data_IF_719389718781
#
_entry.id   IF_719389718781
#
_cell.length_a   1.000
_cell.length_b   1.000
_cell.length_c   1.000
_cell.angle_alpha   90.00
_cell.angle_beta   90.00
_cell.angle_gamma   90.00
#
_symmetry.space_group_name_H-M   'P 1'
#
loop_
_entity.id
_entity.type
_entity.pdbx_description
1 polymer ?
#
# COMPACT_ATOMS: atom_id res chain seq x y z
N UNK A 1 5.11 -19.37 22.55
CA UNK A 1 5.80 -19.81 21.56
C UNK A 1 7.02 -18.95 21.40
N UNK A 2 8.09 -19.30 20.46
CA UNK A 2 9.48 -18.61 20.44
C UNK A 2 9.35 -17.23 20.30
N UNK A 3 8.26 -17.01 19.74
CA UNK A 3 8.40 -15.34 19.78
C UNK A 3 8.14 -14.71 21.35
N UNK A 4 7.22 -15.55 22.23
CA UNK A 4 7.15 -14.62 23.15
C UNK A 4 8.07 -15.00 23.88
N UNK A 5 9.27 -15.55 23.80
CA UNK A 5 10.60 -16.13 24.59
C UNK A 5 11.48 -14.94 23.54
N UNK A 6 11.70 -14.65 22.41
CA UNK A 6 12.66 -13.59 22.04
C UNK A 6 12.30 -12.30 22.52
N UNK A 7 10.63 -11.87 22.65
CA UNK A 7 10.03 -10.81 22.68
C UNK A 7 9.90 -10.40 24.36
N UNK A 8 10.42 -11.52 25.70
CA UNK A 8 10.99 -11.21 26.57
C UNK A 8 12.13 -11.00 26.85
N UNK A 9 13.50 -11.38 26.13
CA UNK A 9 14.82 -11.17 25.92
C UNK A 9 14.85 -9.61 26.54
N UNK A 10 15.80 -9.22 27.62
CA UNK A 10 16.17 -8.23 28.14
C UNK A 10 17.23 -7.36 27.22
N UNK A 11 17.55 -8.24 26.03
CA UNK A 11 18.58 -7.75 24.92
C UNK A 11 18.76 -8.49 23.74
N UNK A 12 18.39 -7.95 22.57
CA UNK A 12 18.58 -9.00 21.16
C UNK A 12 19.73 -8.96 20.47
N UNK A 13 21.39 -8.42 21.48
CA UNK A 13 22.58 -7.99 20.62
C UNK A 13 23.34 -9.55 20.74
N UNK A 14 22.65 -10.71 20.86
CA UNK A 14 23.18 -12.12 20.67
C UNK A 14 22.81 -12.50 19.45
N UNK A 15 21.59 -12.11 18.72
CA UNK A 15 21.11 -11.95 17.24
C UNK A 15 22.25 -10.87 16.61
N UNK A 16 22.36 -11.89 15.22
CA UNK A 16 23.46 -11.06 13.89
C UNK A 16 21.77 -10.60 13.49
N UNK A 17 22.12 -9.69 12.54
CA UNK A 17 20.96 -9.03 11.85
C UNK A 17 20.32 -10.21 10.78
N UNK A 18 20.73 -11.49 9.95
CA UNK A 18 20.17 -12.24 9.52
C UNK A 18 18.98 -12.76 10.10
N UNK A 19 19.59 -13.37 12.00
CA UNK A 19 18.44 -13.96 12.53
C UNK A 19 17.59 -13.10 12.62
N UNK A 20 17.52 -11.82 13.13
CA UNK A 20 16.47 -10.94 13.25
C UNK A 20 15.42 -10.67 11.70
N UNK A 21 16.05 -10.63 10.79
CA UNK A 21 15.11 -10.73 9.61
C UNK A 21 14.74 -11.55 9.44
N UNK A 22 15.36 -12.91 9.39
CA UNK A 22 14.67 -14.08 8.75
C UNK A 22 13.19 -14.77 9.77
N UNK A 23 13.51 -14.24 11.22
CA UNK A 23 12.60 -14.62 12.23
C UNK A 23 11.30 -13.35 12.12
N UNK A 24 11.81 -11.65 11.42
CA UNK A 24 10.61 -11.22 11.40
C UNK A 24 9.55 -11.73 10.33
N UNK A 25 10.88 -12.35 9.27
CA UNK A 25 10.09 -12.61 7.45
C UNK A 25 9.02 -13.86 7.98
N UNK A 26 10.06 -14.81 8.90
CA UNK A 26 9.12 -16.13 9.39
C UNK A 26 7.67 -16.10 9.51
N UNK A 27 7.83 -15.00 10.82
CA UNK A 27 6.35 -14.76 11.05
C UNK A 27 5.19 -13.81 10.36
N UNK A 28 5.87 -12.98 9.10
CA UNK A 28 4.86 -12.25 8.33
C UNK A 28 4.53 -13.06 7.53
N UNK A 29 5.39 -14.57 7.05
CA UNK A 29 5.21 -15.54 6.05
C UNK A 29 3.84 -16.36 6.53
N UNK A 30 4.27 -16.84 8.10
CA UNK A 30 3.33 -17.11 8.06
C UNK A 30 1.68 -17.05 8.55
N UNK A 31 1.78 -15.87 8.27
CA UNK A 31 0.54 -14.96 8.90
C UNK A 31 0.32 -14.93 10.46
N UNK A 32 1.27 -14.91 11.02
CA UNK A 32 1.09 -15.39 13.07
C UNK A 32 1.14 -13.98 13.21
N UNK A 33 0.22 -13.20 13.67
CA UNK A 33 -0.06 -12.33 14.34
C UNK A 33 1.24 -11.85 15.67
N UNK A 34 2.37 -11.36 15.78
CA UNK A 34 3.29 -10.64 17.37
C UNK A 34 3.37 -9.55 17.58
N UNK A 35 2.72 -8.66 17.72
CA UNK A 35 2.96 -7.06 17.63
C UNK A 35 4.46 -6.89 18.49
N UNK A 36 3.99 -8.07 19.59
CA UNK A 36 5.28 -7.17 20.52
C UNK A 36 6.98 -7.77 19.97
N UNK A 37 6.90 -8.71 19.36
CA UNK A 37 8.00 -9.41 18.58
C UNK A 37 8.50 -8.57 17.76
N UNK A 38 7.87 -7.84 16.83
CA UNK A 38 8.08 -7.11 16.02
C UNK A 38 8.42 -5.34 16.65
N UNK A 39 7.80 -5.20 17.86
CA UNK A 39 8.06 -3.85 18.02
C UNK A 39 9.73 -4.51 18.76
N UNK A 40 10.15 -5.69 19.43
CA UNK A 40 11.46 -5.34 19.88
C UNK A 40 12.61 -5.75 19.04
N UNK A 41 11.93 -6.27 17.72
CA UNK A 41 13.11 -6.54 16.59
C UNK A 41 13.20 -4.89 16.00
N UNK A 42 12.23 -3.88 16.00
CA UNK A 42 12.24 -2.54 15.26
C UNK A 42 13.32 -1.43 16.39
N UNK A 43 12.55 -1.86 17.95
CA UNK A 43 13.37 -0.95 19.32
C UNK A 43 14.92 -1.49 18.92
N UNK A 44 15.36 -2.60 18.76
CA UNK A 44 16.64 -2.90 18.67
C UNK A 44 17.43 -2.80 17.35
N UNK A 45 16.88 -2.84 16.55
CA UNK A 45 17.57 -2.30 14.96
C UNK A 45 17.67 -0.88 15.03
N UNK A 46 16.46 -0.16 15.48
CA UNK A 46 16.95 0.84 15.34
C UNK A 46 17.98 1.66 16.78
N UNK A 47 17.94 1.19 16.96
CA UNK A 47 19.03 1.08 18.14
C UNK A 47 20.71 1.06 18.02
N UNK A 48 20.67 0.34 16.89
CA UNK A 48 22.18 0.12 16.25
C UNK A 48 23.13 1.14 16.48
N UNK A 49 24.38 1.36 16.31
CA UNK A 49 24.88 1.81 15.79
C UNK A 49 24.85 2.63 14.47
N UNK A 50 25.36 1.08 13.76
CA UNK A 50 25.60 1.03 13.19
C UNK A 50 24.58 0.03 12.06
N UNK A 51 24.63 -0.29 10.73
CA UNK A 51 23.93 -1.43 9.88
C UNK A 51 24.67 -2.15 8.58
N UNK A 52 25.97 -1.83 9.11
CA UNK A 52 26.78 -1.99 8.21
C UNK A 52 27.18 -2.98 7.72
N UNK A 53 26.53 -4.35 9.01
CA UNK A 53 26.98 -5.69 8.45
C UNK A 53 25.25 -6.52 8.13
N UNK A 54 24.40 -5.37 7.63
CA UNK A 54 23.04 -5.77 6.94
C UNK A 54 23.53 -5.88 5.16
N UNK A 55 23.54 -6.95 4.64
CA UNK A 55 23.52 -7.19 2.92
C UNK A 55 22.10 -6.01 3.24
N UNK A 56 21.70 -6.18 1.39
CA UNK A 56 20.39 -5.85 0.98
C UNK A 56 19.48 -6.39 1.29
N UNK A 57 19.89 -8.05 0.98
CA UNK A 57 18.95 -8.89 1.40
C UNK A 57 18.01 -8.97 2.78
N UNK A 58 19.15 -8.47 3.79
CA UNK A 58 18.07 -8.55 4.91
C UNK A 58 17.62 -7.08 5.48
N UNK A 59 18.05 -6.12 4.50
CA UNK A 59 17.61 -4.75 4.58
C UNK A 59 16.36 -5.16 3.84
N UNK A 60 15.81 -5.70 3.00
CA UNK A 60 14.59 -6.30 2.41
C UNK A 60 14.23 -7.11 2.72
N UNK A 61 14.18 -7.99 3.40
CA UNK A 61 13.64 -8.79 4.06
C UNK A 61 13.07 -7.90 5.46
N UNK A 62 13.59 -7.44 6.10
CA UNK A 62 13.34 -6.20 6.96
C UNK A 62 12.13 -5.82 6.97
N UNK A 63 12.39 -4.68 5.86
CA UNK A 63 11.15 -3.94 5.40
C UNK A 63 9.79 -4.75 4.97
N UNK A 64 10.22 -5.61 4.10
CA UNK A 64 9.43 -6.38 3.43
C UNK A 64 8.01 -7.27 4.54
N UNK A 65 8.93 -7.63 5.43
CA UNK A 65 8.12 -8.18 6.93
C UNK A 65 7.71 -7.29 7.57
N UNK A 66 7.70 -6.25 7.86
CA UNK A 66 7.07 -5.91 8.63
C UNK A 66 5.86 -4.87 7.71
N UNK A 67 6.08 -4.48 6.23
CA UNK A 67 4.94 -4.33 5.57
C UNK A 67 3.82 -5.65 5.50
N UNK A 68 3.94 -6.71 5.24
CA UNK A 68 3.16 -8.03 4.78
C UNK A 68 2.60 -8.31 6.77
N UNK A 69 3.54 -8.13 7.67
CA UNK A 69 2.45 -7.95 9.23
C UNK A 69 1.67 -7.01 9.39
N UNK A 70 2.03 -6.00 8.36
CA UNK A 70 0.84 -4.79 8.79
C UNK A 70 1.32 -4.31 9.92
N UNK A 71 2.65 -4.07 9.99
CA UNK A 71 3.31 -3.26 11.57
C UNK A 71 4.37 -2.23 10.63
N UNK A 72 4.67 -1.11 11.31
CA UNK A 72 5.43 -0.03 11.11
C UNK A 72 5.70 0.93 12.56
N UNK A 73 7.10 0.91 12.17
CA UNK A 73 8.26 1.69 13.21
C UNK A 73 9.11 3.16 12.49
N UNK A 74 9.12 3.85 12.63
CA UNK A 74 8.83 4.81 11.83
C UNK A 74 10.86 5.03 12.19
N UNK A 75 11.77 4.68 12.96
CA UNK A 75 12.48 4.91 13.50
C UNK A 75 13.49 3.76 12.88
N UNK A 76 12.89 2.35 12.75
CA UNK A 76 13.08 1.35 12.17
C UNK A 76 13.30 1.84 10.62
N UNK A 77 12.27 2.19 9.95
CA UNK A 77 12.34 2.57 8.55
C UNK A 77 13.28 3.54 8.17
N UNK A 78 13.49 4.70 9.08
CA UNK A 78 14.50 5.60 8.63
C UNK A 78 16.24 5.26 8.97
N UNK A 79 15.78 4.39 9.70
CA UNK A 79 17.49 3.32 10.11
C UNK A 79 17.96 2.71 8.58
N UNK A 80 16.72 1.83 8.08
CA UNK A 80 17.36 0.54 7.20
C UNK A 80 16.86 1.73 5.63
N UNK A 81 16.26 2.59 5.50
CA UNK A 81 15.90 3.28 4.35
C UNK A 81 17.45 4.10 4.02
N UNK A 82 18.37 4.71 5.60
CA UNK A 82 19.48 5.35 5.14
C UNK A 82 20.49 4.13 4.64
N UNK A 83 20.67 3.38 5.73
CA UNK A 83 21.57 2.52 5.36
C UNK A 83 21.37 1.49 3.91
N UNK A 84 19.70 1.48 3.22
CA UNK A 84 19.92 1.26 1.91
C UNK A 84 20.46 2.77 1.19
N UNK A 85 20.52 3.60 0.82
CA UNK A 85 20.79 4.50 0.09
C UNK A 85 22.36 4.28 0.43
N UNK A 86 22.68 4.14 1.15
CA UNK A 86 24.16 3.67 1.61
C UNK A 86 24.92 2.37 0.51
N UNK A 87 24.06 1.64 0.54
CA UNK A 87 24.46 -0.14 -0.02
C UNK A 87 23.75 -0.17 -1.15
N UNK A 88 23.44 0.91 -1.86
CA UNK A 88 21.78 0.78 -3.23
C UNK A 88 22.48 -0.43 -4.59
N UNK A 89 24.41 0.30 -4.34
CA UNK A 89 24.67 -0.41 -6.06
C UNK A 89 24.64 -1.78 -5.42
N UNK A 90 24.64 -2.27 -4.18
CA UNK A 90 24.81 -3.95 -3.96
C UNK A 90 23.61 -4.38 -3.78
N UNK A 91 22.55 -3.88 -4.40
CA UNK A 91 21.21 -4.19 -4.00
C UNK A 91 20.81 -5.19 -5.75
N UNK A 92 20.42 -6.70 -5.34
CA UNK A 92 19.81 -7.06 -6.48
C UNK A 92 18.25 -6.96 -7.03
N UNK A 93 18.04 -7.13 -8.03
CA UNK A 93 17.06 -6.67 -8.44
C UNK A 93 15.41 -6.87 -7.18
N UNK A 94 15.62 -8.41 -7.12
CA UNK A 94 14.39 -8.62 -6.15
C UNK A 94 14.65 -8.07 -4.65
N UNK A 95 15.95 -7.59 -4.10
CA UNK A 95 15.63 -6.65 -3.12
C UNK A 95 15.19 -5.22 -3.25
N UNK A 96 15.73 -4.74 -4.83
CA UNK A 96 15.30 -3.12 -4.80
C UNK A 96 13.57 -3.41 -5.05
N UNK A 97 13.11 -4.47 -6.15
CA UNK A 97 11.60 -4.52 -5.77
C UNK A 97 10.89 -4.53 -4.79
N UNK A 98 11.60 -5.77 -3.56
CA UNK A 98 10.82 -5.92 -2.44
C UNK A 98 10.73 -4.60 -1.28
N UNK A 99 11.70 -4.08 -1.33
CA UNK A 99 12.36 -3.01 -0.35
C UNK A 99 11.77 -2.22 -0.75
N UNK A 100 11.73 -0.95 -2.02
CA UNK A 100 10.50 -0.15 -2.29
C UNK A 100 9.24 -0.67 -2.42
N UNK A 101 8.29 -1.57 -2.57
CA UNK A 101 7.05 -2.06 -2.28
C UNK A 101 6.72 -2.00 -1.01
N UNK A 102 7.59 -2.63 -0.11
CA UNK A 102 7.80 -2.30 1.39
C UNK A 102 7.24 -0.97 1.88
N UNK A 103 8.55 -0.32 1.44
CA UNK A 103 8.49 1.07 2.24
C UNK A 103 6.92 1.73 1.78
N UNK A 104 6.88 1.47 0.35
CA UNK A 104 5.18 1.92 -0.16
C UNK A 104 4.01 1.49 0.72
N UNK A 105 4.15 0.45 0.68
CA UNK A 105 3.09 -0.46 1.55
C UNK A 105 2.90 0.20 2.99
N UNK A 106 3.87 0.43 3.34
CA UNK A 106 3.99 1.03 4.66
C UNK A 106 3.58 2.58 4.79
N UNK A 107 3.20 3.44 3.50
CA UNK A 107 3.40 4.74 3.18
C UNK A 107 4.81 5.48 3.78
N UNK A 108 5.58 5.21 4.17
CA UNK A 108 6.90 5.20 3.76
C UNK A 108 8.22 5.54 2.63
N UNK A 109 7.52 6.89 2.31
CA UNK A 109 7.59 7.19 0.56
C UNK A 109 8.70 8.64 0.39
N UNK A 110 10.05 8.22 0.84
CA UNK A 110 11.30 9.02 0.73
C UNK A 110 11.35 9.66 -0.09
N UNK A 111 11.53 10.70 -0.77
CA UNK A 111 11.50 11.11 -2.05
C UNK A 111 13.59 10.44 -2.83
N UNK A 112 14.40 10.80 -1.27
CA UNK A 112 15.88 10.90 -1.67
C UNK A 112 16.11 9.51 -1.73
N UNK A 113 15.39 8.88 -0.62
CA UNK A 113 15.26 7.23 -1.10
C UNK A 113 14.74 6.42 -2.31
N UNK A 114 13.74 7.28 -3.00
CA UNK A 114 13.13 6.61 -4.29
C UNK A 114 14.13 6.75 -5.30
N UNK A 115 14.14 8.49 -5.19
CA UNK A 115 15.59 8.92 -6.26
C UNK A 115 16.33 8.09 -6.57
N UNK A 116 17.55 7.92 -4.78
CA UNK A 116 18.38 6.69 -4.89
C UNK A 116 18.85 5.99 -5.73
N UNK A 117 17.57 4.96 -6.16
CA UNK A 117 17.00 3.91 -6.58
C UNK A 117 17.06 3.82 -7.78
N UNK A 118 16.74 4.99 -8.75
CA UNK A 118 16.22 4.92 -10.37
C UNK A 118 17.54 4.77 -10.63
N UNK A 119 18.91 5.26 -10.79
CA UNK A 119 20.20 4.77 -11.34
C UNK A 119 20.40 3.58 -11.52
N UNK A 120 19.86 2.77 -9.99
CA UNK A 120 20.46 1.10 -9.83
C UNK A 120 19.09 0.49 -10.80
N UNK A 121 18.04 1.05 -10.67
CA UNK A 121 17.03 0.17 -11.14
C UNK A 121 17.05 0.11 -13.13
N UNK A 122 17.58 1.56 -13.78
CA UNK A 122 17.89 1.77 -14.69
C UNK A 122 18.83 0.68 -15.21
N UNK A 123 20.16 0.88 -14.80
CA UNK A 123 20.87 -0.12 -14.84
C UNK A 123 21.35 -1.60 -14.93
N UNK A 124 20.07 -2.04 -14.57
CA UNK A 124 19.48 -3.57 -13.92
C UNK A 124 18.15 -3.99 -14.83
N UNK A 125 17.87 -2.85 -15.57
CA UNK A 125 16.39 -3.10 -16.22
C UNK A 125 15.63 -4.05 -17.01
N UNK A 126 16.86 -5.09 -17.75
CA UNK A 126 16.80 -6.33 -18.36
C UNK A 126 16.73 -7.73 -17.28
N UNK A 127 17.38 -7.03 -16.17
CA UNK A 127 17.72 -8.22 -15.37
C UNK A 127 16.28 -8.34 -14.23
N UNK A 128 15.44 -7.70 -14.16
CA UNK A 128 14.28 -7.45 -14.08
C UNK A 128 13.15 -8.50 -14.31
N UNK A 129 12.72 -9.32 -13.18
CA UNK A 129 11.42 -10.24 -13.66
C UNK A 129 10.46 -9.25 -13.62
N UNK A 130 9.01 -9.89 -14.18
CA UNK A 130 7.70 -9.55 -14.72
C UNK A 130 7.30 -8.91 -12.78
N UNK A 131 7.35 -9.53 -12.14
CA UNK A 131 6.94 -9.41 -10.49
C UNK A 131 7.75 -8.20 -10.04
N UNK A 132 8.74 -7.70 -10.10
CA UNK A 132 9.43 -6.86 -9.56
C UNK A 132 9.77 -5.67 -10.33
N UNK A 133 9.27 -5.61 -11.72
CA UNK A 133 9.12 -4.41 -12.48
C UNK A 133 7.88 -3.90 -11.90
N UNK A 134 6.40 -4.55 -12.06
CA UNK A 134 5.33 -4.48 -11.53
C UNK A 134 5.20 -3.86 -10.12
N UNK A 135 6.05 -4.39 -8.91
CA UNK A 135 5.79 -3.58 -7.65
C UNK A 135 6.73 -2.13 -7.89
N UNK A 136 7.83 -2.49 -8.51
CA UNK A 136 8.53 -1.43 -8.82
C UNK A 136 7.61 -0.03 -9.39
N UNK A 137 7.07 -0.10 -10.42
CA UNK A 137 5.82 0.40 -11.05
C UNK A 137 4.60 1.30 -9.92
N UNK A 138 4.42 0.25 -9.47
CA UNK A 138 2.93 0.47 -8.03
C UNK A 138 3.78 1.20 -6.69
N UNK A 139 5.03 1.22 -6.34
CA UNK A 139 5.86 1.16 -5.25
C UNK A 139 5.96 2.91 -5.91
N UNK A 140 6.30 3.93 -7.01
CA UNK A 140 7.17 5.12 -7.41
C UNK A 140 5.19 5.47 -7.77
N UNK A 141 3.82 4.83 -7.94
CA UNK A 141 2.94 5.23 -8.18
C UNK A 141 2.54 5.79 -6.28
N UNK A 142 2.64 4.92 -5.61
CA UNK A 142 2.11 5.35 -4.57
C UNK A 142 2.80 6.52 -3.84
N UNK A 143 4.27 6.12 -3.90
CA UNK A 143 5.04 7.68 -3.49
C UNK A 143 4.75 9.29 -4.21
N UNK A 144 3.92 8.79 -5.59
CA UNK A 144 3.89 10.15 -6.35
C UNK A 144 4.64 10.63 -6.74
N UNK A 145 5.86 10.30 -7.03
CA UNK A 145 6.99 10.77 -7.45
C UNK A 145 7.44 10.61 -8.81
N UNK A 146 7.46 11.34 -9.78
CA UNK A 146 7.53 12.05 -10.90
C UNK A 146 9.23 12.16 -10.84
N UNK A 147 9.87 10.39 -11.42
CA UNK A 147 11.24 10.55 -11.43
C UNK A 147 11.21 10.25 -13.18
N UNK A 148 12.49 10.21 -13.84
CA UNK A 148 13.00 10.09 -15.12
C UNK A 148 13.35 8.51 -15.17
N UNK A 149 12.51 7.76 -14.62
CA UNK A 149 12.65 6.46 -14.81
C UNK A 149 11.58 5.50 -15.64
N UNK A 150 9.82 5.96 -16.13
CA UNK A 150 9.50 5.28 -16.45
C UNK A 150 9.42 6.37 -17.59
N UNK A 151 10.25 5.09 -18.86
CA UNK A 151 10.62 5.57 -20.31
C UNK A 151 9.91 4.47 -21.19
N UNK A 152 10.38 4.61 -22.08
CA UNK A 152 9.69 3.92 -23.35
C UNK A 152 10.82 2.78 -23.47
N UNK A 153 12.19 3.18 -22.50
CA UNK A 153 12.65 1.15 -22.22
C UNK A 153 12.31 0.65 -21.18
N UNK A 154 10.91 1.27 -20.12
CA UNK A 154 11.06 0.48 -18.93
C UNK A 154 9.25 0.03 -19.51
N UNK A 155 8.83 0.48 -20.37
CA UNK A 155 7.31 0.21 -21.32
C UNK A 155 7.78 -0.86 -21.80
N UNK A 156 9.18 -0.97 -22.65
CA UNK A 156 9.34 -2.19 -23.14
C UNK A 156 10.24 -3.56 -22.58
N UNK A 157 10.17 -3.26 -21.08
CA UNK A 157 10.71 -3.95 -20.31
C UNK A 157 9.71 -5.06 -20.18
N UNK A 158 8.34 -4.04 -19.55
CA UNK A 158 6.99 -4.58 -18.92
C UNK A 158 6.36 -5.15 -20.13
N UNK A 159 6.28 -4.59 -21.74
CA UNK A 159 6.08 -5.65 -22.61
C UNK A 159 6.59 -6.65 -23.30
N UNK A 160 8.04 -6.76 -22.71
CA UNK A 160 8.30 -8.48 -22.99
C UNK A 160 7.48 -9.36 -21.90
N UNK A 161 6.83 -9.12 -21.10
CA UNK A 161 6.27 -10.19 -19.87
C UNK A 161 4.97 -10.09 -19.83
N UNK A 162 3.91 -9.64 -21.08
CA UNK A 162 2.86 -9.20 -21.20
C UNK A 162 1.63 -10.30 -21.02
N UNK A 163 2.07 -11.66 -21.75
CA UNK A 163 1.35 -12.80 -21.07
C UNK A 163 1.77 -13.76 -19.63
N UNK A 164 2.34 -13.37 -18.82
CA UNK A 164 3.04 -14.03 -17.98
C UNK A 164 3.18 -13.30 -16.37
N UNK A 165 2.33 -11.86 -16.81
CA UNK A 165 2.26 -11.47 -15.08
C UNK A 165 1.21 -11.82 -14.42
N UNK A 166 0.98 -12.41 -13.19
CA UNK A 166 -0.11 -12.82 -12.37
C UNK A 166 -0.36 -11.40 -12.22
N UNK A 167 -1.80 -12.33 -11.93
CA UNK A 167 -2.91 -11.24 -11.65
C UNK A 167 -2.31 -9.91 -10.54
N UNK A 168 -1.72 -10.08 -9.46
CA UNK A 168 -1.35 -9.04 -8.89
C UNK A 168 -0.75 -7.96 -9.24
N UNK A 169 0.39 -8.28 -10.48
CA UNK A 169 0.85 -7.40 -11.06
C UNK A 169 0.12 -6.82 -11.57
N UNK A 170 -0.69 -7.60 -12.64
CA UNK A 170 -1.94 -6.39 -13.77
C UNK A 170 -2.60 -5.56 -13.20
N UNK A 171 -3.24 -5.99 -11.44
CA UNK A 171 -3.37 -4.87 -10.91
C UNK A 171 -2.72 -3.74 -10.72
N UNK A 172 -1.31 -3.92 -10.24
CA UNK A 172 -0.86 -2.98 -9.80
C UNK A 172 0.11 -2.36 -11.24
N UNK A 173 -0.09 -2.85 -11.97
CA UNK A 173 0.23 -2.41 -13.55
C UNK A 173 -0.88 -1.32 -14.02
N UNK A 174 -1.86 -1.76 -14.00
CA UNK A 174 -3.51 -0.76 -14.14
C UNK A 174 -3.19 0.66 -13.14
N UNK A 175 -2.92 0.34 -11.90
CA UNK A 175 -2.76 1.71 -10.82
C UNK A 175 -1.91 2.13 -11.49
N UNK A 176 -0.43 1.73 -11.86
CA UNK A 176 0.37 2.46 -12.19
C UNK A 176 0.17 3.19 -13.52
N UNK A 177 -0.56 2.49 -14.95
CA UNK A 177 -1.43 3.25 -15.51
C UNK A 177 -1.80 4.67 -15.47
N UNK A 178 -2.43 4.21 -14.23
CA UNK A 178 -3.50 5.54 -13.75
C UNK A 178 -2.68 6.53 -13.34
N UNK A 179 -1.44 6.15 -12.83
CA UNK A 179 -0.37 7.21 -12.29
C UNK A 179 0.04 8.41 -13.45
N UNK A 180 0.01 7.36 -14.42
CA UNK A 180 0.81 7.84 -15.63
C UNK A 180 0.15 8.62 -16.31
N UNK A 181 -0.91 8.39 -16.36
CA UNK A 181 -2.52 9.23 -16.27
C UNK A 181 -2.90 10.84 -15.57
N UNK A 182 -2.52 10.56 -14.07
CA UNK A 182 -2.76 11.30 -13.17
C UNK A 182 -1.68 12.79 -13.56
N UNK A 183 -0.04 11.72 -14.04
CA UNK A 183 0.25 13.06 -13.73
C UNK A 183 1.14 13.67 -15.28
N UNK A 184 0.33 13.47 -15.97
CA UNK A 184 0.30 14.04 -17.63
C UNK A 184 1.51 13.35 -18.44
N UNK A 185 2.19 12.25 -17.90
CA UNK A 185 3.08 11.72 -18.45
C UNK A 185 3.39 11.39 -19.99
N UNK A 186 2.53 11.14 -20.49
CA UNK A 186 2.42 10.53 -21.57
C UNK A 186 2.68 9.23 -21.67
N UNK A 187 2.99 8.76 -20.85
CA UNK A 187 3.72 7.09 -21.18
C UNK A 187 3.00 6.24 -20.96
N UNK A 188 2.65 5.39 -21.76
CA UNK A 188 1.56 4.61 -22.49
C UNK A 188 2.03 2.98 -22.10
N UNK A 189 1.19 2.11 -21.41
CA UNK A 189 1.33 0.53 -21.55
C UNK A 189 0.94 0.46 -23.30
N UNK A 190 1.64 -0.58 -23.63
CA UNK A 190 0.80 -1.47 -25.30
C UNK A 190 -0.61 -1.66 -24.88
N UNK A 191 -1.38 -1.23 -25.66
CA UNK A 191 -2.78 -1.01 -25.64
C UNK A 191 -3.57 -2.44 -25.42
N UNK A 192 -3.27 -4.02 -25.47
CA UNK A 192 -3.08 -5.27 -25.45
C UNK A 192 -2.75 -5.54 -23.54
N UNK A 193 -1.95 -4.48 -23.62
CA UNK A 193 -1.57 -4.97 -22.23
C UNK A 193 -2.47 -4.05 -21.30
N UNK A 194 -2.57 -2.83 -21.80
CA UNK A 194 -3.71 -2.33 -20.59
C UNK A 194 -4.97 -2.54 -20.28
N UNK A 195 -5.87 -3.44 -22.15
CA UNK A 195 -6.62 -4.26 -21.59
C UNK A 195 -7.02 -5.71 -20.74
N UNK A 196 -5.76 -6.37 -20.55
CA UNK A 196 -5.48 -7.27 -19.96
C UNK A 196 -5.40 -6.70 -18.65
N UNK A 197 -4.52 -5.82 -17.76
CA UNK A 197 -4.68 -5.40 -16.51
C UNK A 197 -5.50 -4.69 -16.21
N UNK A 198 -6.52 -4.00 -17.11
CA UNK A 198 -7.87 -3.22 -16.89
C UNK A 198 -8.65 -4.28 -16.72
N UNK A 199 -8.82 -5.17 -16.97
CA UNK A 199 -9.99 -6.46 -17.55
C UNK A 199 -9.47 -7.11 -15.90
N UNK A 200 -8.24 -7.64 -15.51
CA UNK A 200 -7.98 -8.29 -14.49
C UNK A 200 -8.29 -7.39 -12.91
N UNK A 201 -8.18 -5.68 -13.18
CA UNK A 201 -8.53 -5.15 -12.07
C UNK A 201 -9.82 -5.09 -12.03
N UNK A 202 -10.76 -5.00 -13.09
CA UNK A 202 -12.51 -4.74 -12.71
C UNK A 202 -12.76 -6.13 -12.28
N UNK A 203 -12.51 -7.21 -12.72
CA UNK A 203 -12.94 -8.40 -12.19
C UNK A 203 -12.73 -9.40 -11.34
N UNK A 204 -12.42 -8.48 -10.01
CA UNK A 204 -11.96 -8.71 -8.70
C UNK A 204 -13.26 -9.16 -8.04
N UNK A 205 -13.92 -10.23 -7.38
CA UNK A 205 -15.07 -10.72 -7.02
C UNK A 205 -15.53 -10.39 -5.49
N UNK A 206 -16.27 -9.48 -5.31
CA UNK A 206 -16.74 -8.68 -4.39
C UNK A 206 -17.19 -9.67 -3.23
N UNK A 207 -16.69 -9.53 -2.22
CA UNK A 207 -17.27 -10.26 -0.64
C UNK A 207 -17.95 -9.59 0.38
N UNK A 208 -19.10 -9.30 0.26
CA UNK A 208 -20.22 -9.05 1.09
C UNK A 208 -19.29 -8.65 2.47
N UNK A 209 -18.59 -7.71 3.44
CA UNK A 209 -18.21 -7.48 4.35
C UNK A 209 -19.36 -6.82 5.29
N UNK A 210 -19.73 -8.18 6.48
CA UNK A 210 -20.57 -7.69 8.05
C UNK A 210 -20.36 -6.35 7.89
N UNK A 211 -19.24 -6.00 8.40
CA UNK A 211 -19.00 -4.51 8.57
C UNK A 211 -19.37 -3.42 8.06
N UNK A 212 -19.12 -3.68 6.36
CA UNK A 212 -20.13 -2.65 5.05
C UNK A 212 -21.65 -2.70 5.25
N UNK A 213 -22.34 -3.95 5.53
CA UNK A 213 -23.08 -4.41 5.39
C UNK A 213 -24.33 -3.36 6.47
N UNK A 214 -23.19 -3.09 7.78
CA UNK A 214 -23.81 -2.45 8.79
C UNK A 214 -23.36 -1.03 8.44
N UNK A 215 -22.94 -0.40 8.09
CA UNK A 215 -22.49 0.74 7.33
C UNK A 215 -23.32 1.35 6.37
N UNK A 216 -23.62 0.91 5.65
CA UNK A 216 -24.55 0.88 4.28
C UNK A 216 -25.95 1.24 5.29
N UNK A 217 -26.35 -0.19 6.20
CA UNK A 217 -27.64 -0.10 6.76
C UNK A 217 -27.80 1.47 7.40
N UNK A 218 -27.07 1.77 8.13
CA UNK A 218 -27.05 3.13 8.88
C UNK A 218 -27.19 4.40 7.81
N UNK A 219 -26.51 4.32 6.58
CA UNK A 219 -26.35 5.25 5.34
C UNK A 219 -27.77 5.07 5.08
N UNK A 220 -28.72 4.51 4.86
CA UNK A 220 -29.90 3.92 4.41
C UNK A 220 -30.95 4.65 5.50
N UNK A 221 -30.65 4.09 6.83
CA UNK A 221 -31.73 4.51 7.88
C UNK A 221 -30.88 5.83 8.03
N UNK A 222 -30.57 6.83 7.82
CA UNK A 222 -30.35 8.29 7.84
C UNK A 222 -30.70 8.97 6.62
N UNK A 223 -31.14 8.11 5.26
CA UNK A 223 -32.05 8.80 4.43
C UNK A 223 -31.28 9.22 3.68
N UNK A 224 -29.77 8.89 3.44
CA UNK A 224 -28.82 9.42 2.23
C UNK A 224 -29.71 8.64 1.16
N UNK A 225 -29.40 9.29 0.06
CA UNK A 225 -29.57 8.83 -1.25
C UNK A 225 -27.65 8.16 -2.09
N UNK A 226 -28.19 6.66 -2.06
CA UNK A 226 -26.66 6.56 -2.51
C UNK A 226 -26.69 4.94 -3.91
N UNK A 227 -25.45 4.81 -4.34
CA UNK A 227 -25.56 3.79 -4.85
C UNK A 227 -24.14 2.56 -4.26
N UNK A 228 -24.38 1.50 -4.33
CA UNK A 228 -23.76 0.49 -3.71
C UNK A 228 -22.57 0.10 -4.43
N UNK A 229 -21.60 -0.51 -4.56
CA UNK A 229 -20.69 -1.23 -5.18
C UNK A 229 -20.21 -0.57 -6.13
N UNK A 230 -20.17 0.95 -6.70
CA UNK A 230 -20.06 1.78 -7.52
C UNK A 230 -18.94 1.07 -8.26
N UNK A 231 -18.45 0.50 -9.91
CA UNK A 231 -17.42 0.70 -10.48
C UNK A 231 -16.94 1.78 -11.54
N UNK A 232 -15.87 2.70 -11.00
CA UNK A 232 -15.85 4.04 -11.68
C UNK A 232 -15.13 3.63 -13.40
N UNK A 233 -14.90 5.15 -13.56
CA UNK A 233 -14.23 4.97 -14.93
C UNK A 233 -12.74 4.46 -14.77
N UNK A 234 -11.84 4.92 -13.68
CA UNK A 234 -10.48 4.68 -12.87
C UNK A 234 -10.67 3.40 -12.98
N UNK A 235 -11.60 2.03 -12.89
CA UNK A 235 -12.04 0.62 -12.49
C UNK A 235 -11.71 0.34 -11.11
N UNK A 236 -11.98 1.45 -10.25
CA UNK A 236 -12.02 1.15 -8.60
C UNK A 236 -13.67 1.08 -8.52
N UNK A 237 -13.74 0.17 -7.73
CA UNK A 237 -14.72 -0.33 -6.78
C UNK A 237 -14.86 0.73 -5.56
N UNK A 238 -15.89 1.39 -5.75
CA UNK A 238 -16.32 2.37 -4.14
C UNK A 238 -17.53 1.34 -3.41
N UNK A 239 -17.20 1.47 -2.36
CA UNK A 239 -18.42 0.74 -1.24
C UNK A 239 -20.17 1.24 -1.29
N UNK A 240 -19.83 2.58 -1.28
CA UNK A 240 -21.13 3.52 -1.72
C UNK A 240 -20.54 4.84 -2.18
N UNK A 241 -21.32 5.51 -3.09
CA UNK A 241 -21.18 6.61 -3.41
C UNK A 241 -22.69 7.54 -3.30
N UNK A 242 -22.36 8.24 -2.39
CA UNK A 242 -23.10 8.84 -1.68
C UNK A 242 -23.87 10.23 -2.40
N UNK A 243 -25.05 10.84 -2.54
CA UNK A 243 -25.14 12.09 -3.37
C UNK A 243 -25.72 13.19 -2.32
N UNK A 244 -24.84 14.33 -2.36
CA UNK A 244 -25.22 15.01 -1.27
C UNK A 244 -25.65 15.90 -2.18
N UNK A 245 -26.24 17.09 -2.05
CA UNK A 245 -27.71 18.00 -2.63
C UNK A 245 -27.54 17.57 -3.88
N UNK A 246 -28.02 18.19 -5.00
CA UNK A 246 -28.68 18.00 -6.55
C UNK A 246 -27.09 17.63 -7.44
N UNK A 247 -25.81 17.86 -6.77
CA UNK A 247 -24.49 17.51 -7.84
C UNK A 247 -23.38 17.04 -7.06
N UNK A 248 -23.17 17.11 -5.64
CA UNK A 248 -22.26 17.04 -5.45
C UNK A 248 -22.24 14.97 -5.12
N UNK A 249 -21.02 14.11 -5.36
CA UNK A 249 -21.26 12.81 -4.93
C UNK A 249 -19.69 12.42 -4.18
N UNK A 250 -20.04 11.97 -3.24
CA UNK A 250 -19.08 11.19 -1.85
C UNK A 250 -19.05 9.85 -1.98
N UNK A 251 -17.66 9.52 -2.58
CA UNK A 251 -17.35 7.68 -2.22
C UNK A 251 -17.37 7.86 -0.93
N UNK A 252 -18.23 6.85 -0.04
CA UNK A 252 -17.82 6.52 1.16
C UNK A 252 -17.23 4.64 1.36
N UNK A 253 -15.52 4.79 1.53
CA UNK A 253 -14.59 3.20 1.73
C UNK A 253 -15.15 3.08 2.80
N UNK A 254 -15.25 1.87 3.34
CA UNK A 254 -15.29 1.15 4.72
C UNK A 254 -14.40 0.23 4.58
N UNK A 255 -13.89 0.75 5.41
CA UNK A 255 -12.19 0.06 4.92
C UNK A 255 -12.22 -0.57 6.93
N UNK A 256 -12.42 -1.92 6.56
CA UNK A 256 -11.78 -3.16 7.50
C UNK A 256 -10.11 -3.14 7.99
N UNK A 257 -10.22 -3.96 8.45
CA UNK A 257 -8.28 -4.51 8.61
C UNK A 257 -7.21 -4.13 7.57
N UNK A 258 -7.26 -4.56 6.55
CA UNK A 258 -6.35 -4.57 5.97
C UNK A 258 -6.56 -3.35 5.09
N UNK A 259 -6.94 -2.38 5.16
CA UNK A 259 -6.95 -1.13 4.61
C UNK A 259 -5.64 -0.21 5.09
N UNK A 260 -4.99 -1.01 6.33
CA UNK A 260 -4.12 0.23 7.50
C UNK A 260 -2.76 -0.90 8.02
N UNK A 261 -1.99 -0.25 8.61
CA UNK A 261 -1.01 0.02 9.05
C UNK A 261 -0.86 0.39 10.00
N UNK A 262 -0.93 -0.04 11.26
CA UNK A 262 -0.67 0.13 12.30
C UNK A 262 -1.80 1.74 12.51
N UNK A 263 -2.91 1.43 12.44
CA UNK A 263 -3.86 2.40 12.12
C UNK A 263 -3.96 3.87 11.14
N UNK A 264 -2.78 3.70 10.17
CA UNK A 264 -2.45 4.59 9.27
C UNK A 264 -2.82 3.99 7.92
N UNK A 265 -3.79 4.46 6.41
CA UNK A 265 -3.93 4.19 5.57
C UNK A 265 -2.56 3.47 4.78
N UNK A 266 -2.53 1.83 4.54
CA UNK A 266 -1.44 1.17 3.84
C UNK A 266 -1.19 1.99 2.18
N UNK A 267 -0.21 1.74 1.17
CA UNK A 267 0.02 1.97 0.41
C UNK A 267 -0.73 2.52 -0.47
N UNK A 268 -1.75 1.00 -0.57
CA UNK A 268 -2.84 0.47 -1.42
C UNK A 268 -4.11 1.44 -1.18
N UNK A 269 -4.39 1.41 -0.17
CA UNK A 269 -5.45 2.61 0.25
C UNK A 269 -4.96 4.19 -0.05
N UNK A 270 -3.75 4.59 0.20
CA UNK A 270 -3.48 5.65 0.38
C UNK A 270 -3.48 6.02 -2.03
N UNK A 271 -3.38 4.70 -2.62
CA UNK A 271 -3.12 5.06 -3.75
C UNK A 271 -4.22 5.64 -4.69
N UNK A 272 -5.55 4.16 -3.93
CA UNK A 272 -7.11 4.50 -4.12
C UNK A 272 -7.53 5.48 -3.91
N UNK A 273 -7.16 6.04 -2.88
CA UNK A 273 -8.30 7.37 -2.47
C UNK A 273 -7.64 8.35 -3.49
N UNK A 274 -6.31 8.93 -3.83
CA UNK A 274 -5.91 9.63 -4.54
C UNK A 274 -6.29 9.63 -6.07
N UNK A 275 -6.50 8.47 -6.49
CA UNK A 275 -6.55 7.96 -7.73
C UNK A 275 -7.81 8.06 -8.41
N UNK A 276 -9.02 7.79 -7.09
CA UNK A 276 -10.09 8.03 -7.07
C UNK A 276 -10.37 9.61 -7.27
N UNK A 277 -10.25 10.19 -6.35
CA UNK A 277 -10.17 11.77 -6.39
C UNK A 277 -9.60 12.22 -7.55
N UNK A 278 -8.61 12.05 -7.73
CA UNK A 278 -8.13 13.11 -9.30
C UNK A 278 -8.83 12.68 -10.63
N UNK A 279 -8.97 11.69 -10.90
CA UNK A 279 -9.04 10.88 -12.29
C UNK A 279 -10.36 10.75 -12.47
N UNK A 280 -11.46 10.26 -11.41
CA UNK A 280 -12.94 10.32 -11.48
C UNK A 280 -13.62 11.85 -10.81
N UNK A 281 -12.59 12.75 -9.99
CA UNK A 281 -13.32 13.94 -9.48
C UNK A 281 -14.35 13.49 -8.43
N UNK A 282 -13.84 12.00 -7.91
CA UNK A 282 -15.04 12.12 -6.30
C UNK A 282 -14.23 12.16 -5.13
N UNK A 283 -14.40 13.06 -4.49
CA UNK A 283 -14.12 12.83 -2.73
C UNK A 283 -13.75 11.22 -2.04
N UNK A 284 -13.74 10.88 -1.36
CA UNK A 284 -13.57 9.59 -0.90
C UNK A 284 -13.49 9.92 0.65
N UNK A 285 -14.09 9.56 1.44
CA UNK A 285 -14.72 9.33 3.03
C UNK A 285 -14.03 7.95 3.32
N UNK A 286 -13.62 7.45 4.22
CA UNK A 286 -12.69 6.89 4.91
C UNK A 286 -14.09 6.32 6.18
N UNK A 287 -14.09 5.59 6.31
CA UNK A 287 -15.04 4.74 7.54
C UNK A 287 -13.80 3.38 7.88
N UNK A 288 -13.05 4.09 9.03
CA UNK A 288 -12.37 3.50 9.61
C UNK A 288 -13.06 1.74 11.04
N UNK A 289 -12.67 0.91 10.61
CA UNK A 289 -13.31 -0.03 11.33
C UNK A 289 -13.44 0.36 12.56
N UNK A 290 -12.11 0.70 13.64
CA UNK A 290 -12.50 0.98 14.81
C UNK A 290 -12.87 2.43 15.11
N UNK A 291 -13.19 3.37 14.38
CA UNK A 291 -13.84 4.49 14.72
C UNK A 291 -15.53 3.98 14.71
N UNK A 292 -15.68 3.50 13.84
CA UNK A 292 -17.43 2.48 13.70
C UNK A 292 -17.77 1.64 14.75
N UNK A 293 -16.97 0.61 15.08
CA UNK A 293 -16.94 -0.34 16.28
C UNK A 293 -16.79 0.26 17.46
N UNK A 294 -16.55 1.43 17.67
CA UNK A 294 -16.48 2.62 18.97
C UNK A 294 -17.86 2.81 18.79
N UNK A 295 -18.67 3.04 18.05
CA UNK A 295 -20.25 4.09 17.95
C UNK A 295 -21.05 2.82 18.35
N UNK A 296 -21.75 3.47 19.68
CA UNK A 296 -22.61 2.87 20.58
C UNK A 296 -23.65 2.15 20.23
N UNK A 297 -24.38 3.00 19.35
CA UNK A 297 -25.83 2.94 18.56
C UNK A 297 -26.38 3.60 17.66
N UNK A 298 -27.14 3.20 16.68
CA UNK A 298 -27.45 3.97 15.49
C UNK A 298 -27.20 5.57 15.62
N UNK A 299 -27.91 6.28 16.65
CA UNK A 299 -27.89 7.76 16.50
C UNK A 299 -26.40 8.33 16.54
N UNK A 300 -25.35 7.61 16.95
CA UNK A 300 -23.80 8.03 17.21
C UNK A 300 -23.45 7.73 15.62
N UNK A 301 -23.94 6.72 15.03
CA UNK A 301 -22.94 5.83 13.68
C UNK A 301 -23.90 7.03 12.67
N UNK A 302 -25.08 7.44 12.40
CA UNK A 302 -26.01 8.36 11.70
C UNK A 302 -24.98 9.56 11.61
N UNK A 303 -24.73 10.31 13.12
CA UNK A 303 -24.19 11.49 12.89
C UNK A 303 -22.51 11.29 12.56
N UNK A 304 -21.83 10.33 12.96
CA UNK A 304 -20.87 9.93 12.33
C UNK A 304 -20.74 10.10 10.80
N UNK A 305 -21.60 9.56 9.67
CA UNK A 305 -21.91 9.21 8.93
C UNK A 305 -22.34 11.18 8.03
N UNK A 306 -23.02 11.64 8.76
CA UNK A 306 -23.36 12.87 7.93
C UNK A 306 -21.79 13.99 8.91
N UNK A 307 -21.78 13.69 9.67
CA UNK A 307 -19.87 14.78 10.20
C UNK A 307 -19.31 14.69 9.03
N UNK A 308 -18.84 13.34 8.90
CA UNK A 308 -17.52 12.77 7.52
C UNK A 308 -18.46 13.05 6.19
N UNK A 309 -19.78 13.29 6.05
CA UNK A 309 -19.90 13.17 4.79
C UNK A 309 -20.23 15.33 4.39
N UNK A 310 -19.96 15.83 5.68
CA UNK A 310 -20.28 17.21 5.45
C UNK A 310 -21.74 17.58 5.18
N UNK A 311 -22.32 16.49 5.83
CA UNK A 311 -24.32 16.75 5.52
C UNK A 311 -24.78 17.13 6.74
N UNK A 312 -23.85 18.25 7.82
CA UNK A 312 -24.58 18.72 9.17
C UNK A 312 -25.13 19.74 8.50
N UNK A 313 -26.41 19.75 8.95
CA UNK A 313 -27.44 20.89 9.34
C UNK A 313 -27.51 22.05 9.89
N UNK A 314 -27.27 23.07 9.08
CA UNK A 314 -26.24 24.55 10.09
C UNK A 314 -27.49 24.64 10.53
N UNK A 315 -27.24 24.37 12.01
CA UNK A 315 -28.41 24.60 13.10
C UNK A 315 -28.69 26.14 13.55
#
# INVERSE_FOLDING_TARGET
QIGDHIAGLKSLDSFNSQALSNTAWAYATAGVSHPELFKKIGDHVAGLKSLDSLKPQELSNTAWAYATARRFDLRLFEKVSTEAVVNREHFGCQEVANFLWACATVGHTDERLFSAFVPVIASKLDEFNEQELANIAWAYSVANLKQDLFDEGYVSALAAYENVFPEESRRQLHQWQLWQQEIESGIELPQSLQEKCRNTFISSSYSESKLQNDVVGELRAAGLDFDEEVLLGSGYRIDALVKIREERKVAVEVDGPFHFIDSRPAGRTILKHRQVARLDYIEVVSVPYWEWDGLKNSVMKQHYLHKKLGCEKDH
#
